data_IF_218840571908
#
_entry.id   IF_218840571908
#
_cell.length_a   1.000
_cell.length_b   1.000
_cell.length_c   1.000
_cell.angle_alpha   90.00
_cell.angle_beta   90.00
_cell.angle_gamma   90.00
#
_symmetry.space_group_name_H-M   'P 1'
#
loop_
_entity.id
_entity.type
_entity.pdbx_description
1 polymer ?
#
# COMPACT_ATOMS: atom_id res chain seq x y z
N UNK A 1 6.84 23.71 -17.99
CA UNK A 1 6.74 23.16 -16.43
C UNK A 1 7.20 21.67 -16.60
N UNK A 2 8.58 21.07 -15.50
CA UNK A 2 8.72 20.06 -15.56
C UNK A 2 8.34 18.67 -15.09
N UNK A 3 8.32 17.55 -14.79
CA UNK A 3 7.69 16.51 -13.68
C UNK A 3 7.41 17.15 -12.33
N UNK A 4 8.60 17.63 -11.61
CA UNK A 4 8.32 18.13 -10.74
C UNK A 4 8.15 19.01 -10.41
N UNK A 5 8.00 20.23 -11.25
CA UNK A 5 7.26 21.43 -11.10
C UNK A 5 5.93 21.14 -10.99
N UNK A 6 5.36 19.93 -11.92
CA UNK A 6 3.76 19.33 -12.23
C UNK A 6 3.47 18.54 -10.67
N UNK A 7 4.44 17.83 -10.46
CA UNK A 7 4.12 17.57 -9.05
C UNK A 7 3.91 18.35 -7.96
N UNK A 8 4.60 19.21 -7.51
CA UNK A 8 4.53 20.25 -6.59
C UNK A 8 3.15 21.38 -6.77
N UNK A 9 2.93 21.72 -7.68
CA UNK A 9 1.66 22.39 -8.28
C UNK A 9 0.36 21.62 -7.60
N UNK A 10 0.44 20.39 -8.03
CA UNK A 10 -0.97 19.42 -7.31
C UNK A 10 -0.63 19.06 -6.10
N UNK A 11 0.62 18.93 -5.77
CA UNK A 11 0.43 18.85 -4.36
C UNK A 11 0.13 20.32 -3.22
N UNK A 12 0.55 21.16 -3.70
CA UNK A 12 -0.19 22.39 -3.15
C UNK A 12 -1.72 22.23 -3.77
N UNK A 13 -2.11 22.21 -5.05
CA UNK A 13 -3.59 22.58 -5.34
C UNK A 13 -4.85 21.50 -4.05
N UNK A 14 -3.99 20.04 -3.43
CA UNK A 14 -4.41 19.43 -2.57
C UNK A 14 -4.08 19.75 -0.81
N UNK A 15 -3.58 20.60 -0.70
CA UNK A 15 -2.78 20.93 0.25
C UNK A 15 -2.02 19.74 1.03
N UNK A 16 -1.51 19.15 -0.09
CA UNK A 16 -0.02 17.99 0.67
C UNK A 16 1.28 18.71 0.73
N UNK A 17 2.19 18.10 1.77
CA UNK A 17 3.74 18.72 1.23
C UNK A 17 4.11 17.21 0.81
N UNK A 18 5.16 17.13 0.28
CA UNK A 18 6.54 16.17 -0.27
C UNK A 18 7.39 15.87 1.04
N UNK A 19 6.99 14.83 1.83
CA UNK A 19 8.51 14.59 2.66
C UNK A 19 8.94 13.62 1.54
N UNK A 20 10.37 13.90 1.38
CA UNK A 20 11.69 13.30 0.32
C UNK A 20 11.97 12.00 1.93
N UNK A 21 11.99 11.14 1.02
CA UNK A 21 12.62 9.83 1.91
C UNK A 21 13.43 9.72 1.11
N UNK A 22 15.10 8.58 1.75
CA UNK A 22 15.81 8.23 0.86
C UNK A 22 15.24 7.29 -0.06
N UNK A 23 16.01 7.77 -1.47
CA UNK A 23 15.47 7.02 -2.74
C UNK A 23 16.54 5.72 -3.02
N UNK A 24 16.22 4.40 -1.93
CA UNK A 24 16.62 3.81 -2.15
C UNK A 24 15.53 2.39 -1.87
N UNK A 25 15.78 1.21 -2.38
CA UNK A 25 15.09 -0.27 -2.47
C UNK A 25 13.92 -0.08 -1.34
N UNK A 26 13.66 0.85 -0.32
CA UNK A 26 12.93 1.03 0.90
C UNK A 26 12.25 1.82 0.58
N UNK A 27 12.16 2.44 -0.16
CA UNK A 27 11.18 4.36 -0.26
C UNK A 27 10.04 3.81 -0.46
N UNK A 28 9.17 2.85 -1.18
CA UNK A 28 8.17 2.89 -1.17
C UNK A 28 7.40 2.58 0.54
N UNK A 29 8.42 1.37 1.77
CA UNK A 29 8.12 1.00 2.74
C UNK A 29 8.26 2.59 3.07
N UNK A 30 9.20 3.03 3.03
CA UNK A 30 9.40 4.20 4.05
C UNK A 30 7.94 5.52 3.94
N UNK A 31 7.46 5.52 2.48
CA UNK A 31 6.52 6.36 2.66
C UNK A 31 5.39 6.01 3.18
N UNK A 32 4.87 5.04 3.04
CA UNK A 32 4.03 4.03 3.63
C UNK A 32 4.07 4.10 5.20
N UNK A 33 4.95 3.97 5.68
CA UNK A 33 5.37 4.02 7.03
C UNK A 33 5.15 5.27 7.65
N UNK A 34 5.75 6.49 7.27
CA UNK A 34 5.71 7.83 7.33
C UNK A 34 3.80 8.05 7.43
N UNK A 35 3.34 7.61 6.61
CA UNK A 35 2.05 7.97 6.38
C UNK A 35 1.11 7.28 7.40
N UNK A 36 1.44 6.26 7.92
CA UNK A 36 0.76 5.35 8.68
C UNK A 36 1.39 5.33 10.49
N UNK A 37 2.85 5.89 10.11
CA UNK A 37 3.22 5.80 11.67
C UNK A 37 4.03 6.91 12.18
N UNK A 38 4.03 8.03 11.12
CA UNK A 38 4.66 9.28 11.59
C UNK A 38 6.21 9.22 11.50
N UNK A 39 6.99 8.15 11.05
CA UNK A 39 7.96 7.82 11.04
C UNK A 39 8.74 6.81 9.66
N UNK A 40 9.51 7.75 9.07
CA UNK A 40 9.68 6.29 7.70
C UNK A 40 10.66 4.99 8.65
N UNK A 41 11.11 5.28 9.75
CA UNK A 41 12.01 4.25 10.50
C UNK A 41 10.91 2.75 10.79
N UNK A 42 9.77 2.43 10.79
CA UNK A 42 9.00 1.59 10.54
C UNK A 42 8.87 0.66 9.26
N UNK A 43 9.87 0.58 8.39
CA UNK A 43 9.59 -0.03 7.27
C UNK A 43 9.88 -0.88 6.94
N UNK A 44 10.94 -1.60 7.51
CA UNK A 44 10.88 -2.44 8.08
C UNK A 44 9.83 -3.76 8.86
N UNK A 45 9.16 -3.11 9.66
CA UNK A 45 8.08 -3.76 10.26
C UNK A 45 7.22 -3.77 9.50
N UNK A 46 6.56 -2.42 8.41
CA UNK A 46 5.72 -2.37 7.31
C UNK A 46 6.23 -3.54 7.05
N UNK A 47 7.28 -3.40 5.78
CA UNK A 47 7.07 -4.51 4.60
C UNK A 47 6.96 -5.78 5.02
N UNK A 48 7.32 -6.35 6.44
CA UNK A 48 7.02 -7.63 6.98
C UNK A 48 5.17 -8.11 6.58
N UNK A 49 4.68 -6.74 7.44
CA UNK A 49 3.49 -6.95 7.18
C UNK A 49 2.90 -7.67 5.99
N UNK A 50 3.05 -6.44 4.79
CA UNK A 50 2.60 -6.13 3.37
C UNK A 50 2.92 -7.72 2.92
N UNK A 51 4.17 -8.02 3.28
CA UNK A 51 4.84 -9.88 2.86
C UNK A 51 3.92 -11.29 3.36
N UNK A 52 3.25 -10.70 4.57
CA UNK A 52 2.55 -11.43 5.53
C UNK A 52 1.10 -11.62 4.69
N UNK A 53 0.08 -10.25 4.19
CA UNK A 53 -0.61 -10.00 3.92
C UNK A 53 -0.46 -11.20 2.69
N UNK A 54 0.26 -11.38 1.28
CA UNK A 54 0.70 -11.05 0.26
C UNK A 54 1.04 -12.60 0.48
N UNK A 55 1.77 -13.58 1.52
CA UNK A 55 1.21 -14.89 1.79
C UNK A 55 0.33 -15.18 2.41
N UNK A 56 -0.44 -14.51 2.71
CA UNK A 56 -1.63 -15.16 3.40
C UNK A 56 -2.79 -15.33 2.43
N UNK A 57 -2.84 -14.22 1.77
CA UNK A 57 -4.16 -14.24 0.35
C UNK A 57 -3.26 -14.19 -1.17
N UNK A 58 -2.86 -15.67 -1.65
CA UNK A 58 -2.00 -15.27 -2.69
C UNK A 58 -3.05 -15.67 -3.97
N UNK A 59 -4.26 -16.03 -3.40
CA UNK A 59 -5.78 -16.23 -4.43
C UNK A 59 -5.92 -14.46 -4.96
N UNK A 60 -5.59 -13.55 -4.15
CA UNK A 60 -5.55 -12.18 -4.32
C UNK A 60 -5.20 -11.35 -5.16
N UNK A 61 -3.27 -11.86 -5.24
CA UNK A 61 -2.10 -11.14 -5.95
C UNK A 61 -1.47 -11.86 -6.90
N UNK A 62 -1.32 -13.44 -7.05
CA UNK A 62 -0.83 -14.49 -8.03
C UNK A 62 -0.66 -14.15 -9.68
N UNK A 63 -1.96 -13.83 -9.68
CA UNK A 63 -2.52 -13.34 -11.37
C UNK A 63 -2.01 -12.22 -11.61
N UNK A 64 -1.29 -11.48 -11.04
CA UNK A 64 -1.21 -9.94 -11.45
C UNK A 64 1.08 -10.56 -11.35
N UNK A 65 1.13 -11.58 -11.01
CA UNK A 65 2.98 -11.44 -10.95
C UNK A 65 3.21 -11.88 -11.85
N UNK A 66 4.22 -11.33 -12.84
CA UNK A 66 4.44 -12.18 -14.26
C UNK A 66 5.72 -13.20 -13.62
N UNK A 67 6.05 -13.78 -12.40
CA UNK A 67 7.22 -14.71 -12.07
C UNK A 67 6.69 -15.88 -11.08
N UNK A 68 7.23 -16.84 -10.99
CA UNK A 68 6.88 -17.50 -9.58
C UNK A 68 6.42 -16.68 -8.33
N UNK A 69 5.14 -17.32 -7.71
CA UNK A 69 4.55 -16.03 -6.57
C UNK A 69 5.55 -16.44 -5.09
N UNK A 70 6.36 -17.58 -4.99
CA UNK A 70 6.99 -18.23 -3.72
C UNK A 70 8.43 -17.37 -4.40
N UNK A 71 9.04 -16.93 -5.38
CA UNK A 71 10.01 -16.43 -5.78
C UNK A 71 10.09 -14.93 -5.61
N UNK A 72 8.83 -14.22 -5.89
CA UNK A 72 8.53 -13.03 -6.25
C UNK A 72 8.45 -12.87 -3.84
N UNK A 73 7.54 -13.61 -3.56
CA UNK A 73 7.71 -13.44 -2.24
C UNK A 73 9.00 -13.12 -1.43
N UNK A 74 9.84 -14.11 -1.51
CA UNK A 74 10.81 -14.09 -1.41
C UNK A 74 11.67 -12.89 -1.56
N UNK A 75 11.47 -12.33 -2.90
CA UNK A 75 12.62 -11.10 -3.12
C UNK A 75 11.72 -9.80 -3.00
N UNK A 76 10.26 -10.28 -2.11
CA UNK A 76 9.63 -9.08 -1.64
C UNK A 76 9.80 -8.79 0.02
N UNK A 77 10.12 -10.24 0.42
CA UNK A 77 10.41 -10.11 2.07
C UNK A 77 12.21 -9.03 2.24
N UNK A 78 13.06 -9.35 0.71
CA UNK A 78 14.69 -8.99 1.23
C UNK A 78 14.22 -7.37 1.48
N UNK A 79 15.11 -6.99 2.15
CA UNK A 79 15.31 -5.14 2.40
C UNK A 79 16.01 -4.94 1.11
N UNK A 80 15.68 -3.38 0.62
CA UNK A 80 16.33 -2.81 -0.30
C UNK A 80 15.85 -3.57 -1.51
N UNK A 81 14.54 -4.13 -2.36
CA UNK A 81 14.47 -4.54 -2.66
C UNK A 81 13.43 -3.66 -3.25
N UNK A 82 12.69 -2.97 -4.39
CA UNK A 82 11.54 -2.14 -4.67
C UNK A 82 10.01 -2.76 -4.80
N UNK A 83 9.47 -1.83 -4.06
CA UNK A 83 7.99 -2.34 -4.65
C UNK A 83 7.47 -1.81 -5.44
N UNK A 84 6.28 -2.15 -5.56
CA UNK A 84 5.46 -2.18 -6.63
C UNK A 84 4.06 -1.83 -7.14
N UNK A 85 2.88 -1.92 -7.84
CA UNK A 85 1.56 -1.63 -7.38
C UNK A 85 1.21 -2.66 -6.39
N UNK A 86 1.49 -4.14 -6.33
CA UNK A 86 0.76 -5.32 -5.97
C UNK A 86 1.39 -4.78 -4.40
N UNK A 87 2.31 -4.48 -3.61
CA UNK A 87 2.68 -4.19 -2.93
C UNK A 87 1.94 -3.19 -2.23
N UNK A 88 1.63 -2.11 -2.86
CA UNK A 88 0.91 -1.09 -2.67
C UNK A 88 -0.93 -1.54 -2.28
N UNK A 89 -1.36 -2.36 -3.38
CA UNK A 89 -2.40 -2.92 -3.00
C UNK A 89 -2.50 -3.80 -1.81
N UNK A 90 -1.73 -4.52 -1.26
CA UNK A 90 -1.33 -5.47 -0.29
C UNK A 90 -1.23 -4.47 1.01
N UNK A 91 -1.08 -3.22 1.05
CA UNK A 91 -0.60 -2.31 1.86
C UNK A 91 -2.09 -1.70 2.59
N UNK A 92 -2.80 -1.60 1.02
CA UNK A 92 -4.36 -1.28 1.10
C UNK A 92 -5.05 -2.20 2.06
N UNK A 93 -4.93 -3.24 2.11
CA UNK A 93 -5.44 -4.38 2.24
C UNK A 93 -5.36 -4.73 3.00
N UNK A 94 -3.92 -4.86 4.10
CA UNK A 94 -3.55 -5.41 5.13
C UNK A 94 -4.02 -4.16 6.46
N UNK A 95 -4.39 -2.95 5.70
CA UNK A 95 -4.39 -1.86 6.95
C UNK A 95 -6.08 -1.61 6.47
N UNK A 96 -6.32 -1.37 5.67
CA UNK A 96 -7.85 -1.48 5.48
C UNK A 96 -7.84 0.38 5.01
N UNK A 97 -7.05 0.54 4.18
CA UNK A 97 -6.75 2.22 3.79
C UNK A 97 -6.86 2.51 2.25
N UNK A 98 -7.60 3.33 1.69
CA UNK A 98 -7.43 4.17 0.71
C UNK A 98 -6.10 4.55 0.62
N UNK A 99 -5.41 4.07 -1.09
CA UNK A 99 -3.75 4.77 -0.79
C UNK A 99 -4.10 5.49 -2.40
N UNK A 100 -3.40 7.00 -1.74
CA UNK A 100 -3.41 7.72 -3.46
C UNK A 100 -1.84 8.03 -3.72
N UNK A 101 -1.64 7.71 -4.81
CA UNK A 101 -0.45 7.56 -5.51
C UNK A 101 -0.56 8.88 -6.31
N UNK A 102 0.12 10.03 -6.18
CA UNK A 102 -0.15 10.91 -6.72
C UNK A 102 1.11 11.13 -7.60
N UNK A 103 1.02 11.80 -9.00
CA UNK A 103 1.77 11.35 -9.74
C UNK A 103 2.39 12.48 -11.02
N UNK A 104 3.56 12.75 -11.60
CA UNK A 104 3.41 13.79 -12.27
C UNK A 104 3.06 13.20 -13.74
N UNK A 105 2.38 12.27 -14.12
CA UNK A 105 1.97 11.95 -15.45
C UNK A 105 0.88 13.57 -16.03
N UNK A 106 1.23 13.97 -17.25
CA UNK A 106 -0.06 14.72 -17.49
C UNK A 106 -1.28 14.57 -17.55
N UNK A 107 -1.69 13.53 -18.13
CA UNK A 107 -3.42 13.31 -17.90
C UNK A 107 -3.66 12.62 -16.67
N UNK A 108 -2.91 11.98 -15.58
CA UNK A 108 -3.42 11.39 -14.59
C UNK A 108 -2.59 12.08 -12.93
N UNK A 109 -3.57 13.06 -12.65
CA UNK A 109 -2.99 13.29 -11.48
C UNK A 109 -2.71 12.47 -10.19
N UNK A 110 -3.66 10.99 -10.13
CA UNK A 110 -3.21 10.36 -9.06
C UNK A 110 -4.18 9.10 -9.53
N UNK A 111 -3.44 8.22 -8.78
CA UNK A 111 -4.07 6.95 -8.83
C UNK A 111 -4.76 6.47 -7.38
N UNK A 112 -5.96 6.03 -7.32
CA UNK A 112 -6.44 5.07 -6.39
C UNK A 112 -6.42 3.85 -5.87
N UNK A 113 -5.85 3.16 -4.75
CA UNK A 113 -5.56 2.09 -4.30
C UNK A 113 -6.71 1.88 -3.57
N UNK A 114 -8.13 0.81 -3.70
CA UNK A 114 -8.83 0.74 -2.63
C UNK A 114 -8.45 -0.80 -2.06
N UNK A 115 -8.79 -0.62 -0.98
CA UNK A 115 -8.87 -1.83 -0.12
C UNK A 115 -9.66 -3.04 -1.10
N UNK A 116 -9.29 -4.18 -1.09
CA UNK A 116 -9.95 -5.73 -1.40
C UNK A 116 -10.55 -6.52 -0.43
N UNK A 117 -11.68 -5.65 0.16
CA UNK A 117 -11.92 -6.72 1.39
C UNK A 117 -12.96 -8.20 1.09
N UNK A 118 -12.10 -8.57 -0.31
CA UNK A 118 -12.56 -9.98 -0.65
C UNK A 118 -12.74 -11.27 1.13
N UNK A 119 -13.63 -10.98 1.66
CA UNK A 119 -13.43 -11.73 3.04
C UNK A 119 -13.43 -13.59 2.31
N UNK A 120 -12.35 -14.11 3.37
CA UNK A 120 -12.17 -15.74 3.16
C UNK A 120 -13.79 -16.12 2.79
N UNK A 121 -14.09 -16.69 2.29
CA UNK A 121 -15.02 -17.88 2.17
C UNK A 121 -14.74 -18.86 3.19
N UNK A 122 -15.89 -18.26 4.68
CA UNK A 122 -15.59 -19.38 6.05
C UNK A 122 -15.95 -18.04 7.13
N UNK A 123 -16.36 -16.58 7.16
CA UNK A 123 -16.74 -16.29 8.22
C UNK A 123 -18.40 -16.34 8.49
N UNK A 124 -19.26 -16.94 9.31
CA UNK A 124 -20.90 -16.36 9.22
C UNK A 124 -21.18 -15.06 10.19
N UNK A 125 -22.22 -14.62 9.71
CA UNK A 125 -22.65 -13.43 9.49
C UNK A 125 -22.42 -13.22 11.18
N UNK A 126 -21.61 -12.01 11.75
CA UNK A 126 -21.71 -11.62 12.87
C UNK A 126 -22.66 -11.21 13.32
N UNK A 127 -23.30 -12.29 14.28
CA UNK A 127 -24.33 -11.93 15.05
C UNK A 127 -24.93 -11.12 15.60
N UNK A 128 -26.36 -10.32 15.17
CA UNK A 128 -26.84 -9.57 15.85
C UNK A 128 -26.75 -9.28 17.14
N UNK A 129 -26.85 -7.72 17.66
CA UNK A 129 -25.89 -7.58 18.84
C UNK A 129 -27.38 -6.95 19.23
N UNK A 130 -28.08 -7.52 20.72
CA UNK A 130 -29.30 -7.52 21.25
C UNK A 130 -29.52 -5.90 21.39
N UNK A 131 -30.47 -5.39 21.40
CA UNK A 131 -30.77 -4.00 21.89
C UNK A 131 -31.10 -3.94 23.15
N UNK A 132 -30.48 -3.61 24.09
CA UNK A 132 -30.40 -2.90 25.29
C UNK A 132 -31.91 -2.44 25.42
N UNK A 133 -32.76 -2.71 26.16
CA UNK A 133 -33.95 -1.96 26.03
C UNK A 133 -33.57 -1.29 27.77
N UNK A 134 -33.64 -0.15 27.98
CA UNK A 134 -33.64 1.05 28.59
C UNK A 134 -34.43 2.29 28.40
#
# INVERSE_FOLDING_TARGET
>A
MSDHERLLSRLQLYSFVELKVQGDGNCQFRALSHQLYHTPDNHKYLRRQIVNQLKSNPEAYEGYVPMDYADYLKKMAKSGKWGDHITLQAAADAYGLKIFVMTSFKDTCYSEILPNFRKSKGDPPSAEVPRKKK
#
